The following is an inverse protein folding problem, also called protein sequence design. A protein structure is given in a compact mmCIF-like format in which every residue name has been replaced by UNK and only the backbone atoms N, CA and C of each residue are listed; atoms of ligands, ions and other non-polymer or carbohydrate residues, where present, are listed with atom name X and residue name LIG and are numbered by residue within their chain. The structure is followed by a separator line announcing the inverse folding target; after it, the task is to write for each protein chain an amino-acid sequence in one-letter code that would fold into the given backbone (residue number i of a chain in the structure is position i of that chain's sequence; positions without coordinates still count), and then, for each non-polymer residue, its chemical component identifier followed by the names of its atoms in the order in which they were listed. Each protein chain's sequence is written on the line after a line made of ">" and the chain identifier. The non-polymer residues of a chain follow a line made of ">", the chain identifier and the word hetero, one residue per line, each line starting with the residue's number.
data_IF_925435076206
#
_entry.id   IF_925435076206
#
_cell.length_a   1.000
_cell.length_b   1.000
_cell.length_c   1.000
_cell.angle_alpha   90.00
_cell.angle_beta   90.00
_cell.angle_gamma   90.00
#
_symmetry.space_group_name_H-M   'P 1'
#
loop_
_entity.id
_entity.type
_entity.pdbx_description
1 polymer ?
#
# COMPACT_ATOMS: atom_id res chain seq x y z
N UNK A 1 -18.39 10.92 -0.19
CA UNK A 1 -17.95 9.89 -0.07
C UNK A 1 -16.92 10.63 1.25
N UNK A 2 -16.63 10.25 2.30
CA UNK A 2 -15.38 10.36 3.55
C UNK A 2 -14.74 10.00 3.31
N UNK A 3 -13.75 10.05 3.84
CA UNK A 3 -12.12 9.08 4.46
C UNK A 3 -12.12 9.79 5.71
N UNK A 4 -11.46 8.77 6.11
CA UNK A 4 -10.71 8.56 7.55
C UNK A 4 -10.07 7.57 8.24
N UNK A 5 -9.51 7.40 9.56
CA UNK A 5 -9.19 6.62 10.05
C UNK A 5 -10.60 5.99 10.48
N UNK A 6 -10.28 4.47 10.87
CA UNK A 6 -12.01 4.20 11.84
C UNK A 6 -12.36 5.06 12.71
N UNK A 7 -11.09 5.71 13.98
CA UNK A 7 -11.69 6.64 14.91
C UNK A 7 -12.56 7.88 14.95
N UNK A 8 -11.92 8.50 13.50
CA UNK A 8 -12.55 9.71 13.32
C UNK A 8 -13.54 9.18 12.28
N UNK A 9 -13.90 8.30 11.92
CA UNK A 9 -15.42 8.04 10.91
C UNK A 9 -16.38 7.39 12.25
N UNK A 10 -15.96 6.42 13.32
CA UNK A 10 -16.80 6.27 14.28
C UNK A 10 -16.91 7.51 15.15
N UNK A 11 -16.27 8.36 15.78
CA UNK A 11 -16.44 9.37 16.75
C UNK A 11 -17.37 10.76 15.43
N UNK A 12 -17.55 10.86 14.22
CA UNK A 12 -17.96 11.82 13.31
C UNK A 12 -19.16 11.10 13.46
N UNK A 13 -19.27 9.68 12.67
CA UNK A 13 -20.77 8.75 12.67
C UNK A 13 -21.34 8.56 13.79
N UNK A 14 -21.21 8.55 15.06
CA UNK A 14 -22.03 8.15 16.34
C UNK A 14 -21.63 6.93 16.48
N UNK A 15 -20.66 6.16 16.17
CA UNK A 15 -20.19 4.47 16.71
C UNK A 15 -19.34 4.74 17.88
N UNK A 16 -19.00 3.57 18.82
CA UNK A 16 -18.57 3.46 19.69
C UNK A 16 -17.01 3.59 19.09
N UNK A 17 -16.26 4.56 19.69
CA UNK A 17 -14.81 4.95 19.27
C UNK A 17 -13.59 3.83 19.84
N UNK A 18 -14.27 3.32 21.11
CA UNK A 18 -13.24 2.54 21.59
C UNK A 18 -13.62 0.60 21.23
N UNK A 19 -14.02 0.80 20.04
CA UNK A 19 -14.49 -0.67 19.42
C UNK A 19 -14.71 -2.17 20.52
N UNK A 20 -14.94 -1.56 21.57
CA UNK A 20 -16.04 -2.08 22.74
C UNK A 20 -17.36 -3.14 22.46
N UNK A 21 -17.78 -2.15 22.03
CA UNK A 21 -19.31 -2.57 21.36
C UNK A 21 -19.04 -3.88 20.48
N UNK A 22 -20.34 -4.65 21.01
CA UNK A 22 -20.19 -6.42 20.44
C UNK A 22 -20.22 -5.67 19.18
N UNK A 23 -21.01 -4.77 18.38
CA UNK A 23 -21.42 -4.55 16.99
C UNK A 23 -20.30 -3.14 16.35
N UNK A 24 -19.38 -3.50 16.47
CA UNK A 24 -18.51 -2.44 16.91
C UNK A 24 -18.15 -1.90 14.48
N UNK A 25 -18.77 -2.79 13.98
CA UNK A 25 -18.41 -2.12 12.43
C UNK A 25 -19.70 -1.41 12.27
N UNK A 26 -19.61 -0.50 10.90
CA UNK A 26 -19.77 0.79 11.01
C UNK A 26 -20.25 0.35 9.33
N UNK A 27 -20.43 -0.93 8.77
CA UNK A 27 -21.23 -1.60 7.53
C UNK A 27 -22.50 -2.14 7.85
N UNK A 28 -22.27 -3.32 9.08
CA UNK A 28 -23.04 -4.51 9.39
C UNK A 28 -23.18 -4.33 10.41
N UNK A 29 -24.14 -5.13 11.45
CA UNK A 29 -24.27 -4.97 12.96
C UNK A 29 -23.57 -6.77 13.38
N UNK A 30 -22.69 -6.82 12.21
CA UNK A 30 -21.60 -8.33 13.05
C UNK A 30 -21.16 -8.51 14.24
N UNK A 31 -21.64 -9.58 15.10
CA UNK A 31 -21.23 -9.42 16.24
C UNK A 31 -19.31 -10.11 16.67
N UNK A 32 -18.80 -9.45 17.52
CA UNK A 32 -17.22 -10.43 17.67
C UNK A 32 -17.47 -11.75 17.87
N UNK A 33 -18.85 -12.55 17.97
CA UNK A 33 -18.71 -13.73 17.68
C UNK A 33 -18.36 -14.22 16.69
N UNK A 34 -19.45 -13.68 15.73
CA UNK A 34 -20.02 -13.70 14.52
C UNK A 34 -18.91 -13.59 13.82
N UNK A 35 -18.01 -12.41 13.77
CA UNK A 35 -17.02 -12.09 13.03
C UNK A 35 -15.59 -12.85 13.16
N UNK A 36 -15.50 -14.10 13.96
CA UNK A 36 -14.54 -15.09 14.20
C UNK A 36 -14.81 -16.18 12.86
N UNK A 37 -16.31 -16.49 12.42
CA UNK A 37 -16.53 -17.24 11.44
C UNK A 37 -16.81 -16.91 10.59
N UNK A 38 -17.89 -16.02 10.16
CA UNK A 38 -18.27 -15.22 9.14
C UNK A 38 -17.37 -14.39 8.12
N UNK A 39 -17.02 -14.93 6.94
CA UNK A 39 -16.45 -14.26 6.44
C UNK A 39 -16.64 -14.06 4.85
N UNK A 40 -17.88 -14.00 4.22
CA UNK A 40 -18.47 -13.41 3.11
C UNK A 40 -19.31 -12.27 3.61
N UNK A 41 -19.65 -11.52 2.81
CA UNK A 41 -20.28 -9.90 3.32
C UNK A 41 -21.50 -10.32 2.86
N UNK A 42 -22.12 -11.32 1.95
CA UNK A 42 -23.56 -11.68 1.72
C UNK A 42 -24.27 -12.39 2.95
N UNK A 43 -22.99 -13.39 4.04
CA UNK A 43 -23.51 -13.51 5.07
C UNK A 43 -23.68 -12.74 6.78
N UNK A 44 -23.66 -11.31 6.13
CA UNK A 44 -23.76 -10.16 7.30
C UNK A 44 -25.06 -9.57 6.79
N UNK A 45 -25.59 -9.30 8.63
CA UNK A 45 -26.65 -8.20 8.52
C UNK A 45 -26.17 -6.71 8.09
N UNK A 46 -26.25 -6.17 7.12
CA UNK A 46 -26.20 -5.01 6.68
C UNK A 46 -26.76 -4.10 7.32
N UNK A 47 -26.20 -2.36 7.77
CA UNK A 47 -26.38 -1.62 8.10
C UNK A 47 -27.38 -0.83 6.86
N UNK A 48 -28.80 -0.79 7.14
CA UNK A 48 -29.20 0.48 6.15
C UNK A 48 -29.14 2.03 6.46
N UNK A 49 -29.54 2.83 5.55
CA UNK A 49 -29.89 4.14 5.96
C UNK A 49 -30.65 4.27 7.46
N UNK A 50 -32.16 3.68 6.79
CA UNK A 50 -32.93 3.04 7.56
C UNK A 50 -33.26 2.69 9.28
N UNK A 51 -32.32 1.87 9.45
CA UNK A 51 -31.93 1.11 10.03
C UNK A 51 -30.83 1.91 11.12
N UNK A 52 -29.88 2.71 10.40
CA UNK A 52 -29.01 2.91 11.25
C UNK A 52 -30.18 4.64 11.95
N UNK A 53 -30.75 5.32 10.63
CA UNK A 53 -31.74 6.62 11.78
C UNK A 53 -32.26 6.04 12.78
N UNK A 54 -32.62 4.58 12.93
CA UNK A 54 -34.11 4.20 13.94
C UNK A 54 -32.94 4.05 15.07
N UNK A 55 -31.66 3.58 14.79
CA UNK A 55 -30.45 3.41 15.94
C UNK A 55 -30.37 4.53 16.59
N UNK A 56 -30.20 5.51 15.90
CA UNK A 56 -29.96 6.79 16.29
C UNK A 56 -31.50 7.77 16.93
N UNK A 57 -32.61 7.08 16.69
CA UNK A 57 -33.63 7.89 17.31
C UNK A 57 -34.02 6.96 19.18
N UNK A 58 -33.55 5.80 18.47
CA UNK A 58 -33.92 4.68 19.33
C UNK A 58 -33.08 5.52 20.99
N UNK A 59 -31.96 6.03 20.98
CA UNK A 59 -30.96 6.66 21.30
C UNK A 59 -31.97 7.83 22.90
N UNK A 60 -32.97 7.90 22.36
CA UNK A 60 -33.63 8.78 23.36
C UNK A 60 -34.98 8.16 23.90
N UNK A 61 -35.51 7.13 23.62
CA UNK A 61 -36.23 6.36 24.12
C UNK A 61 -36.13 5.74 25.06
N UNK A 62 -35.33 5.03 26.16
CA UNK A 62 -35.42 4.31 27.38
C UNK A 62 -33.96 3.92 27.52
N UNK A 63 -33.33 4.50 29.26
CA UNK A 63 -32.13 3.38 29.68
C UNK A 63 -31.23 2.26 29.72
N UNK A 64 -30.10 2.80 29.00
CA UNK A 64 -29.88 0.77 28.92
C UNK A 64 -29.66 0.00 27.85
N UNK A 65 -30.45 0.25 27.00
CA UNK A 65 -30.80 -0.80 25.46
C UNK A 65 -29.83 0.32 24.29
N UNK A 66 -29.25 1.37 24.31
CA UNK A 66 -28.26 1.57 23.68
C UNK A 66 -26.90 1.43 23.42
N UNK A 67 -26.51 0.51 24.01
CA UNK A 67 -25.24 -0.74 23.49
C UNK A 67 -25.42 -1.84 22.58
N UNK A 68 -26.63 -2.17 21.94
CA UNK A 68 -26.67 -2.92 21.29
C UNK A 68 -26.71 -3.25 19.92
N UNK A 69 -26.71 -1.73 19.24
CA UNK A 69 -26.80 -1.55 17.86
C UNK A 69 -25.22 -1.09 17.34
N UNK A 70 -24.45 -0.49 18.74
CA UNK A 70 -22.99 -0.09 18.61
C UNK A 70 -22.81 2.04 18.19
N UNK A 71 -24.13 2.05 17.87
CA UNK A 71 -24.72 3.68 17.87
C UNK A 71 -24.40 4.79 19.40
N UNK A 72 -23.87 5.40 19.38
CA UNK A 72 -23.64 6.08 20.76
C UNK A 72 -24.39 6.99 21.06
N UNK A 73 -24.31 7.65 19.60
CA UNK A 73 -24.78 9.14 19.58
C UNK A 73 -25.46 9.94 18.31
N UNK A 74 -26.51 10.32 18.17
CA UNK A 74 -26.71 11.25 16.92
C UNK A 74 -25.83 11.76 16.17
N UNK A 75 -25.81 11.52 14.58
CA UNK A 75 -24.96 12.26 13.68
C UNK A 75 -26.33 13.09 13.14
N UNK A 76 -25.92 14.25 13.35
CA UNK A 76 -26.77 15.39 12.35
C UNK A 76 -26.58 15.49 10.88
N UNK A 77 -25.49 14.35 10.17
CA UNK A 77 -25.68 14.26 8.84
C UNK A 77 -26.85 13.12 8.47
N UNK A 78 -27.60 12.23 8.98
CA UNK A 78 -28.20 11.54 9.32
C UNK A 78 -29.58 12.45 8.82
N UNK A 79 -29.65 13.15 8.63
CA UNK A 79 -30.57 14.51 8.32
C UNK A 79 -31.16 14.82 6.60
N UNK A 80 -29.59 14.90 6.20
CA UNK A 80 -29.39 14.83 4.70
C UNK A 80 -30.49 13.95 4.23
N UNK A 81 -31.16 14.28 2.98
CA UNK A 81 -32.07 13.56 2.21
C UNK A 81 -30.99 11.97 1.43
N UNK A 82 -29.90 12.66 0.53
CA UNK A 82 -29.29 12.06 -0.33
C UNK A 82 -28.23 11.44 0.82
N UNK A 83 -27.76 11.65 1.94
CA UNK A 83 -26.76 10.81 2.91
C UNK A 83 -26.73 9.59 3.32
N UNK A 84 -25.77 8.73 3.92
CA UNK A 84 -26.20 7.61 3.93
C UNK A 84 -24.82 6.67 4.63
N UNK A 85 -24.80 6.87 6.27
CA UNK A 85 -23.29 6.39 6.58
C UNK A 85 -22.71 5.18 6.04
N UNK A 86 -23.46 4.39 5.70
CA UNK A 86 -22.94 3.15 5.39
C UNK A 86 -22.64 2.91 3.87
N UNK A 87 -23.14 3.71 3.18
CA UNK A 87 -22.68 3.96 1.67
C UNK A 87 -22.40 4.93 1.31
N UNK A 88 -21.85 5.94 2.33
CA UNK A 88 -20.71 7.04 2.05
C UNK A 88 -19.53 6.87 2.53
N UNK A 89 -19.26 5.84 4.11
CA UNK A 89 -17.85 5.76 4.24
C UNK A 89 -16.75 4.90 3.56
N UNK A 90 -16.04 5.57 3.30
CA UNK A 90 -14.50 4.72 2.28
C UNK A 90 -14.21 3.51 3.78
N UNK A 91 -13.44 2.39 3.54
CA UNK A 91 -12.80 1.79 4.06
C UNK A 91 -11.12 2.65 3.82
N UNK A 92 -10.21 2.08 5.17
CA UNK A 92 -8.87 2.88 4.61
C UNK A 92 -7.89 1.79 4.47
N UNK A 93 -7.50 1.42 3.36
CA UNK A 93 -6.37 0.14 3.55
C UNK A 93 -5.13 0.63 4.29
N UNK A 94 -4.95 2.10 3.68
CA UNK A 94 -3.61 2.26 5.38
C UNK A 94 -3.35 2.11 6.50
N UNK A 95 -4.91 2.00 7.07
CA UNK A 95 -5.24 2.34 8.24
C UNK A 95 -5.72 0.37 8.57
N UNK A 96 -6.14 -0.02 8.09
CA UNK A 96 -7.00 -1.13 7.85
C UNK A 96 -5.78 -2.67 7.58
N UNK A 97 -5.06 -2.10 6.83
CA UNK A 97 -4.35 -3.09 6.59
C UNK A 97 -3.11 -2.83 6.79
N UNK A 98 -2.30 -2.03 6.12
CA UNK A 98 -0.83 -1.97 6.66
C UNK A 98 -0.44 -1.38 8.53
N UNK A 99 -1.57 -1.09 8.97
CA UNK A 99 -1.50 -0.32 10.33
C UNK A 99 -2.26 -1.28 11.44
N UNK A 100 -2.81 -2.24 10.38
CA UNK A 100 -3.59 -2.93 11.36
C UNK A 100 -3.27 -4.71 11.16
N UNK A 101 -3.92 -5.52 10.25
CA UNK A 101 -3.87 -6.85 9.92
C UNK A 101 -2.66 -6.88 9.50
N UNK A 102 -1.55 -6.27 8.35
CA UNK A 102 -0.02 -6.35 8.68
C UNK A 102 0.27 -6.23 9.15
N UNK A 103 0.61 -5.79 10.28
CA UNK A 103 1.43 -5.66 11.62
C UNK A 103 0.79 -6.39 12.74
N UNK A 104 -0.31 -7.15 12.81
CA UNK A 104 -1.08 -8.03 13.64
C UNK A 104 -0.14 -9.54 13.50
N UNK A 105 -0.27 -10.03 12.16
CA UNK A 105 0.09 -11.14 11.27
C UNK A 105 1.20 -11.24 11.07
N UNK A 106 2.45 -10.15 10.73
CA UNK A 106 3.68 -10.69 11.10
C UNK A 106 4.45 -10.79 12.15
N UNK A 107 3.91 -9.83 13.21
CA UNK A 107 3.98 -10.05 14.34
C UNK A 107 3.79 -11.51 14.72
N UNK A 108 3.16 -11.92 14.67
CA UNK A 108 2.21 -13.22 15.31
C UNK A 108 3.11 -14.42 14.49
N UNK A 109 3.60 -14.48 13.09
CA UNK A 109 4.38 -14.77 12.37
C UNK A 109 5.83 -14.97 12.53
N UNK A 110 6.23 -13.93 13.27
CA UNK A 110 7.26 -13.74 13.53
C UNK A 110 8.01 -14.11 14.42
N UNK A 111 6.77 -14.34 15.78
CA UNK A 111 6.82 -15.33 16.96
C UNK A 111 7.06 -16.33 17.23
N UNK A 112 6.25 -16.69 16.32
CA UNK A 112 6.15 -18.13 15.92
C UNK A 112 7.72 -18.56 14.95
N UNK A 113 7.71 -18.14 13.81
CA UNK A 113 8.68 -18.37 13.38
C UNK A 113 10.11 -18.08 13.85
N UNK A 114 10.73 -17.25 14.71
CA UNK A 114 11.35 -16.72 15.21
C UNK A 114 12.22 -17.53 16.99
N UNK A 115 10.77 -17.42 17.87
CA UNK A 115 10.75 -18.00 19.24
C UNK A 115 10.12 -19.26 19.23
N UNK A 116 9.37 -20.31 18.39
CA UNK A 116 8.86 -21.43 18.52
C UNK A 116 9.49 -22.44 17.54
N UNK A 117 9.49 -21.84 15.91
CA UNK A 117 10.16 -22.69 15.41
C UNK A 117 11.65 -22.98 15.54
N UNK A 118 12.14 -21.53 15.89
CA UNK A 118 13.66 -20.99 16.13
C UNK A 118 14.37 -21.39 14.68
N UNK A 119 14.21 -20.74 13.51
CA UNK A 119 14.44 -21.04 12.75
C UNK A 119 15.59 -20.07 12.25
N UNK A 120 15.70 -19.18 12.52
CA UNK A 120 16.42 -18.00 13.06
C UNK A 120 16.25 -17.21 14.61
N UNK A 121 17.31 -16.75 15.28
CA UNK A 121 17.65 -15.94 15.86
C UNK A 121 16.96 -15.02 16.15
N UNK A 122 16.64 -13.91 16.67
CA UNK A 122 16.32 -12.37 16.81
C UNK A 122 17.65 -11.27 16.33
N UNK A 123 18.52 -12.23 16.81
CA UNK A 123 20.01 -11.30 16.37
C UNK A 123 20.27 -11.28 14.90
N UNK A 124 19.73 -13.00 14.18
CA UNK A 124 20.53 -13.03 13.02
C UNK A 124 19.63 -12.30 12.16
N UNK A 125 18.17 -12.47 12.37
CA UNK A 125 16.99 -11.68 11.99
C UNK A 125 17.69 -10.15 11.71
N UNK A 126 17.44 -9.36 12.91
CA UNK A 126 18.36 -8.69 12.70
C UNK A 126 19.11 -8.20 12.09
N UNK A 127 20.31 -8.69 12.08
CA UNK A 127 21.23 -8.66 10.71
C UNK A 127 20.95 -8.82 9.20
N UNK A 128 19.85 -9.45 9.63
CA UNK A 128 19.19 -9.21 7.99
C UNK A 128 18.69 -8.01 7.58
N UNK A 129 17.99 -7.11 8.70
CA UNK A 129 17.17 -6.48 7.92
C UNK A 129 18.37 -5.09 8.04
N UNK A 130 19.35 -5.18 8.54
CA UNK A 130 20.40 -4.17 8.70
C UNK A 130 20.81 -3.85 7.13
N UNK A 131 21.65 -5.53 6.99
CA UNK A 131 22.43 -5.99 5.57
C UNK A 131 21.67 -5.93 4.05
N UNK A 132 20.21 -6.30 4.32
CA UNK A 132 19.55 -6.11 3.46
C UNK A 132 18.91 -5.22 2.69
N UNK A 133 19.31 -4.75 1.20
CA UNK A 133 19.02 -3.82 0.39
C UNK A 133 17.74 -3.79 -0.15
N UNK A 134 17.19 -2.38 0.73
CA UNK A 134 16.31 -1.80 0.44
C UNK A 134 15.61 -1.27 -0.39
N UNK A 135 17.00 -0.87 -1.49
CA UNK A 135 16.30 0.05 -2.54
C UNK A 135 16.22 0.83 -2.60
N UNK A 136 14.72 1.86 -3.01
CA UNK A 136 14.05 2.66 -3.38
C UNK A 136 13.63 3.24 -1.90
N UNK A 137 12.96 1.62 -0.96
CA UNK A 137 12.75 1.69 0.14
C UNK A 137 13.20 1.46 1.44
N UNK A 138 14.82 2.33 1.39
CA UNK A 138 15.94 1.86 2.69
C UNK A 138 15.49 3.01 3.68
N UNK A 139 14.67 4.49 3.60
CA UNK A 139 14.53 5.22 4.40
C UNK A 139 13.08 4.62 5.30
N UNK A 140 12.28 3.62 5.06
CA UNK A 140 11.06 3.05 5.58
C UNK A 140 11.86 1.60 6.06
N UNK A 141 13.13 1.08 6.12
CA UNK A 141 13.24 -0.04 6.89
C UNK A 141 12.89 -0.12 8.40
N UNK A 142 12.48 -0.98 8.78
CA UNK A 142 12.39 -1.64 10.43
C UNK A 142 14.03 -1.91 10.59
N UNK A 143 14.42 -1.39 11.96
CA UNK A 143 16.15 -1.08 11.89
C UNK A 143 15.99 -2.44 12.98
N UNK A 144 15.06 -2.82 13.81
CA UNK A 144 15.33 -3.97 15.00
C UNK A 144 13.69 -4.32 15.35
N UNK A 145 13.47 -5.37 15.54
CA UNK A 145 12.63 -6.12 16.48
C UNK A 145 13.49 -6.94 17.78
N UNK A 146 12.46 -6.61 18.85
CA UNK A 146 12.83 -7.11 20.03
C UNK A 146 12.09 -8.48 20.41
N UNK A 147 13.07 -8.96 21.15
CA UNK A 147 11.91 -9.90 22.26
C UNK A 147 10.52 -9.40 22.77
N UNK A 148 10.56 -8.50 23.36
CA UNK A 148 9.46 -7.72 24.52
C UNK A 148 8.48 -7.72 23.33
N UNK A 149 8.63 -7.26 22.26
CA UNK A 149 7.87 -6.80 21.37
C UNK A 149 6.75 -7.55 20.36
N UNK A 150 7.76 -8.86 20.01
CA UNK A 150 6.52 -10.03 20.01
C UNK A 150 6.19 -10.40 20.95
N UNK A 151 6.76 -10.71 22.08
CA UNK A 151 6.06 -11.51 23.20
C UNK A 151 4.89 -10.68 23.60
N UNK A 152 4.97 -9.82 23.70
CA UNK A 152 3.82 -8.11 24.27
C UNK A 152 2.43 -8.79 23.51
N UNK A 153 1.47 -8.03 24.98
CA UNK A 153 0.15 -8.31 24.67
C UNK A 153 -0.46 -7.12 23.32
N UNK A 154 0.35 -6.30 23.18
CA UNK A 154 0.07 -5.62 21.88
C UNK A 154 -0.15 -5.94 20.39
N UNK A 155 -1.35 -6.24 19.51
CA UNK A 155 -1.51 -6.70 19.02
C UNK A 155 -0.60 -6.32 17.39
N UNK A 156 0.30 -4.86 17.22
CA UNK A 156 0.84 -4.16 16.53
C UNK A 156 2.63 -4.72 17.04
N UNK A 157 2.79 -4.25 15.73
CA UNK A 157 4.84 -3.62 15.57
C UNK A 157 5.28 -2.72 16.12
N UNK A 158 4.31 -1.57 16.20
CA UNK A 158 4.38 -0.08 16.38
C UNK A 158 5.38 0.56 15.25
N UNK A 159 5.09 -0.24 14.04
CA UNK A 159 5.46 0.23 13.27
C UNK A 159 4.61 1.52 12.83
N UNK A 160 4.92 2.44 11.55
CA UNK A 160 4.26 3.59 10.35
C UNK A 160 3.67 2.39 9.14
N UNK A 161 2.86 3.13 8.53
CA UNK A 161 2.24 2.61 7.80
C UNK A 161 3.81 2.36 6.64
N UNK A 162 3.92 3.19 6.11
CA UNK A 162 5.35 2.81 5.14
C UNK A 162 6.34 1.81 5.72
N UNK A 163 6.76 1.72 7.03
CA UNK A 163 7.39 1.24 7.62
C UNK A 163 6.90 -0.60 7.17
N UNK A 164 5.37 -0.62 7.66
CA UNK A 164 5.02 -2.15 7.91
C UNK A 164 4.97 -2.45 6.09
N UNK A 165 4.63 -1.70 5.38
CA UNK A 165 4.63 -2.24 3.62
C UNK A 165 6.33 -1.86 3.24
N UNK A 166 7.15 -1.68 3.74
CA UNK A 166 8.29 -2.09 3.82
C UNK A 166 8.53 -3.79 4.34
N UNK A 167 8.23 -3.81 5.11
CA UNK A 167 8.56 -5.04 6.16
C UNK A 167 7.80 -6.53 5.46
N UNK A 168 6.56 -5.89 5.32
CA UNK A 168 5.29 -6.86 4.56
C UNK A 168 6.30 -6.90 3.09
N UNK A 169 6.22 -6.34 2.06
CA UNK A 169 6.89 -6.84 0.74
C UNK A 169 7.70 -7.11 0.92
N UNK A 170 9.23 -7.08 1.09
CA UNK A 170 10.17 -7.81 1.84
C UNK A 170 10.83 -9.04 2.61
N UNK A 171 8.93 -9.77 3.28
CA UNK A 171 9.21 -10.14 4.20
C UNK A 171 9.55 -11.60 3.74
N UNK A 172 8.99 -12.46 2.55
CA UNK A 172 9.63 -13.20 1.67
C UNK A 172 10.83 -13.11 1.86
N UNK A 173 11.35 -12.50 1.08
CA UNK A 173 12.91 -12.36 0.59
C UNK A 173 13.60 -12.72 1.70
N UNK A 174 13.14 -11.94 3.14
CA UNK A 174 13.96 -11.79 4.31
C UNK A 174 14.35 -13.13 5.15
N UNK A 175 12.54 -14.25 4.97
CA UNK A 175 13.52 -15.54 5.19
C UNK A 175 13.15 -16.57 4.80
N UNK A 176 12.88 -16.48 3.15
CA UNK A 176 12.46 -17.86 1.99
C UNK A 176 13.39 -18.33 2.41
N UNK A 177 14.45 -18.32 2.56
CA UNK A 177 15.91 -19.42 2.35
C UNK A 177 15.76 -20.32 3.51
N UNK A 178 15.49 -19.99 4.67
CA UNK A 178 15.24 -20.46 5.83
C UNK A 178 13.69 -21.13 6.27
N UNK A 179 12.92 -20.86 5.18
CA UNK A 179 11.61 -21.15 5.51
C UNK A 179 10.67 -22.16 4.77
N UNK A 180 10.12 -23.34 4.77
CA UNK A 180 10.16 -24.50 3.79
C UNK A 180 8.80 -23.63 2.65
N UNK A 181 8.84 -24.49 1.49
CA UNK A 181 7.43 -23.60 0.93
C UNK A 181 6.31 -24.39 0.82
N UNK A 182 5.81 -25.24 2.01
CA UNK A 182 5.08 -25.52 2.12
C UNK A 182 4.71 -24.79 3.43
N UNK A 183 4.89 -23.67 4.32
CA UNK A 183 4.66 -23.05 5.51
C UNK A 183 3.47 -22.84 5.29
N UNK A 184 2.62 -23.07 5.84
CA UNK A 184 0.96 -22.58 5.89
C UNK A 184 1.13 -20.52 7.03
N UNK A 185 2.32 -20.42 7.53
CA UNK A 185 2.43 -18.83 7.89
C UNK A 185 2.74 -18.19 6.78
N UNK A 186 4.08 -18.75 6.20
CA UNK A 186 4.50 -18.07 4.59
C UNK A 186 2.90 -17.85 3.90
N UNK A 187 2.23 -18.89 4.03
CA UNK A 187 1.39 -18.99 2.82
C UNK A 187 0.26 -17.87 2.98
N UNK A 188 -0.05 -17.64 4.40
CA UNK A 188 -1.23 -16.28 5.32
C UNK A 188 -0.32 -15.26 4.79
N UNK A 189 1.00 -14.62 5.00
CA UNK A 189 1.67 -13.81 4.88
C UNK A 189 1.31 -13.00 3.06
N UNK A 190 1.76 -14.39 2.25
CA UNK A 190 1.76 -14.41 0.64
C UNK A 190 -0.02 -13.95 0.54
N UNK A 191 -1.05 -14.77 0.72
CA UNK A 191 -2.42 -14.32 0.69
C UNK A 191 -2.23 -12.67 0.87
N UNK A 192 -2.09 -12.32 2.01
CA UNK A 192 -2.40 -10.85 2.52
C UNK A 192 -1.37 -9.80 1.76
N UNK A 193 0.08 -10.09 1.31
CA UNK A 193 0.49 -9.39 0.68
C UNK A 193 0.13 -9.26 -1.29
N UNK A 194 -0.22 -10.27 -1.96
CA UNK A 194 0.48 -10.46 -3.04
C UNK A 194 -1.31 -10.68 -3.45
N UNK A 195 -2.22 -11.19 -3.11
CA UNK A 195 -3.43 -11.29 -3.51
C UNK A 195 -4.58 -9.95 -2.82
N UNK A 196 -4.59 -9.83 -1.52
CA UNK A 196 -5.68 -8.97 -1.00
C UNK A 196 -4.57 -7.05 -1.14
N UNK A 197 -3.70 -7.21 -1.23
CA UNK A 197 -2.56 -5.80 -1.00
C UNK A 197 -2.21 -5.76 -2.78
N UNK A 198 -2.11 -6.75 -3.24
CA UNK A 198 -2.00 -7.10 -4.56
C UNK A 198 -3.32 -6.11 -5.35
N UNK A 199 -4.18 -6.63 -4.91
CA UNK A 199 -5.89 -5.96 -6.23
C UNK A 199 -6.16 -4.60 -5.10
N UNK A 200 -6.12 -4.81 -3.81
CA UNK A 200 -6.58 -3.36 -3.23
C UNK A 200 -5.32 -2.38 -3.47
N UNK A 201 -4.37 -2.40 -3.50
CA UNK A 201 -3.41 -1.43 -3.83
C UNK A 201 -3.64 -0.72 -5.21
N UNK A 202 -3.84 -1.58 -6.21
CA UNK A 202 -4.11 -1.59 -7.59
C UNK A 202 -4.47 -0.07 -8.21
N UNK A 203 -4.32 0.86 -9.00
CA UNK A 203 -4.53 1.48 -9.14
C UNK A 203 -5.94 1.20 -10.23
N UNK A 204 -6.17 0.15 -11.01
CA UNK A 204 -7.45 -0.09 -11.62
C UNK A 204 -7.46 -1.36 -11.24
N UNK A 205 -8.89 -1.75 -11.15
CA UNK A 205 -9.32 -3.07 -10.86
C UNK A 205 -10.46 -3.48 -11.84
N UNK A 206 -10.66 -5.12 -11.88
CA UNK A 206 -11.82 -5.31 -12.86
C UNK A 206 -12.98 -6.00 -12.19
N UNK A 207 -14.12 -6.09 -12.30
CA UNK A 207 -14.90 -6.84 -11.50
C UNK A 207 -14.60 -8.22 -11.75
N UNK A 208 -13.87 -9.04 -12.52
CA UNK A 208 -13.55 -10.15 -11.91
C UNK A 208 -12.16 -10.15 -11.05
N UNK A 209 -11.64 -8.90 -11.13
CA UNK A 209 -10.98 -9.30 -9.76
C UNK A 209 -11.78 -9.02 -7.97
N UNK A 210 -12.41 -8.70 -8.38
CA UNK A 210 -13.25 -8.13 -6.76
C UNK A 210 -13.78 -9.23 -6.93
N UNK A 211 -14.33 -10.17 -7.23
CA UNK A 211 -14.59 -11.33 -7.03
C UNK A 211 -13.79 -12.59 -6.75
N UNK A 212 -12.67 -12.61 -7.41
CA UNK A 212 -11.56 -12.72 -6.64
C UNK A 212 -11.03 -12.61 -5.45
N UNK A 213 -10.97 -10.96 -5.07
CA UNK A 213 -10.71 -10.64 -3.99
C UNK A 213 -11.52 -10.93 -2.40
N UNK A 214 -12.88 -10.78 -3.19
CA UNK A 214 -13.88 -11.53 -1.88
C UNK A 214 -13.55 -13.59 -1.48
N UNK A 215 -13.23 -14.24 -2.86
CA UNK A 215 -12.72 -15.56 -2.44
C UNK A 215 -11.32 -15.96 -1.74
N UNK A 216 -10.23 -14.59 -2.03
CA UNK A 216 -9.26 -14.61 -1.36
C UNK A 216 -9.27 -13.92 0.56
N UNK A 217 -9.99 -13.11 0.53
CA UNK A 217 -10.27 -12.47 1.77
C UNK A 217 -11.09 -13.64 2.66
N UNK A 218 -11.74 -14.58 2.32
CA UNK A 218 -12.46 -15.20 2.65
C UNK A 218 -11.35 -16.85 3.19
N UNK A 219 -11.03 -17.34 2.17
CA UNK A 219 -9.52 -18.16 2.22
C UNK A 219 -8.84 -17.92 3.35
N UNK A 220 -8.25 -16.31 3.31
CA UNK A 220 -6.81 -15.83 4.22
C UNK A 220 -7.75 -15.90 5.64
N UNK A 221 -8.93 -15.74 5.98
CA UNK A 221 -9.32 -15.28 7.84
C UNK A 221 -10.02 -16.65 7.69
N UNK A 222 -10.06 -17.79 7.37
CA UNK A 222 -10.13 -19.10 7.19
C UNK A 222 -8.82 -19.87 8.02
N UNK A 223 -7.66 -19.24 6.82
CA UNK A 223 -6.26 -20.18 7.29
C UNK A 223 -5.79 -18.84 8.53
N UNK A 224 -5.93 -18.07 8.83
CA UNK A 224 -5.68 -17.86 9.79
C UNK A 224 -6.58 -18.14 11.24
N UNK A 225 -7.59 -18.33 11.30
CA UNK A 225 -8.20 -18.73 12.39
C UNK A 225 -7.62 -20.03 12.42
N UNK A 226 -7.76 -21.00 11.49
CA UNK A 226 -7.19 -22.21 11.54
C UNK A 226 -5.77 -22.29 11.98
N UNK A 227 -4.48 -21.67 11.99
CA UNK A 227 -3.40 -21.79 12.07
C UNK A 227 -3.06 -21.29 13.65
N UNK A 228 -4.25 -19.86 13.76
CA UNK A 228 -3.81 -19.34 14.86
C UNK A 228 -5.26 -19.03 16.01
N UNK A 229 -5.05 -20.58 16.32
CA UNK A 229 -6.59 -20.92 17.32
C UNK A 229 -6.46 -19.84 18.50
N UNK A 230 -5.70 -19.82 18.79
CA UNK A 230 -5.25 -19.19 20.35
C UNK A 230 -5.82 -17.32 19.70
N UNK A 231 -5.70 -16.93 18.67
CA UNK A 231 -6.02 -15.38 18.02
C UNK A 231 -7.18 -15.30 17.94
N UNK A 232 -7.69 -14.18 17.56
CA UNK A 232 -8.70 -13.70 17.42
C UNK A 232 -8.80 -12.66 15.97
N UNK A 233 -9.68 -12.64 15.25
CA UNK A 233 -10.12 -11.88 14.02
C UNK A 233 -10.23 -10.44 14.86
N UNK A 234 -9.20 -9.66 14.54
CA UNK A 234 -9.98 -8.04 14.51
C UNK A 234 -10.61 -6.96 13.92
N UNK A 235 -11.17 -6.19 14.55
CA UNK A 235 -12.29 -5.56 13.86
C UNK A 235 -11.45 -5.07 11.85
N UNK A 236 -9.98 -4.65 12.29
CA UNK A 236 -9.65 -4.54 11.16
C UNK A 236 -9.43 -5.44 9.90
N UNK A 237 -9.01 -6.63 10.27
CA UNK A 237 -9.67 -7.61 9.57
C UNK A 237 -11.08 -8.08 8.86
N UNK A 238 -11.81 -7.56 10.00
CA UNK A 238 -13.63 -7.95 9.89
C UNK A 238 -13.69 -7.03 8.42
N UNK A 239 -13.08 -5.48 8.33
CA UNK A 239 -13.62 -4.63 7.64
C UNK A 239 -13.00 -4.87 6.32
N UNK A 240 -11.93 -5.79 6.43
CA UNK A 240 -11.52 -6.34 4.53
C UNK A 240 -12.66 -7.02 3.80
N UNK A 241 -13.49 -7.55 5.12
CA UNK A 241 -15.02 -8.65 4.35
C UNK A 241 -15.66 -7.42 3.41
N UNK A 242 -15.97 -5.84 3.50
CA UNK A 242 -16.50 -5.46 3.04
C UNK A 242 -15.78 -4.43 1.86
N UNK A 243 -14.19 -4.88 1.65
CA UNK A 243 -13.58 -4.21 1.07
C UNK A 243 -14.58 -4.12 -0.73
N UNK A 244 -14.50 -5.49 -1.05
CA UNK A 244 -14.77 -5.91 -2.36
C UNK A 244 -16.32 -5.15 -3.25
N UNK A 245 -17.29 -5.26 -2.12
CA UNK A 245 -18.60 -4.39 -2.53
C UNK A 245 -18.30 -2.97 -2.24
N UNK A 246 -17.05 -2.65 -1.56
CA UNK A 246 -16.54 -1.03 -1.47
C UNK A 246 -15.89 -0.61 -2.61
N UNK A 247 -14.93 -1.43 -3.09
CA UNK A 247 -14.12 -0.73 -4.49
C UNK A 247 -14.95 -1.10 -5.60
N UNK A 248 -16.09 -2.01 -5.57
CA UNK A 248 -17.46 -2.19 -6.60
C UNK A 248 -17.78 -0.81 -6.69
N UNK A 249 -18.04 -0.15 -5.35
CA UNK A 249 -19.17 1.27 -5.43
C UNK A 249 -18.44 2.71 -5.34
N UNK A 250 -16.94 2.44 -5.09
CA UNK A 250 -16.45 3.62 -4.75
C UNK A 250 -15.15 3.83 -5.66
N UNK A 251 -14.60 2.85 -6.09
CA UNK A 251 -13.76 2.19 -7.17
C UNK A 251 -12.57 1.65 -6.43
N UNK A 252 -11.11 2.51 -6.85
CA UNK A 252 -9.83 1.24 -6.28
C UNK A 252 -9.59 2.32 -4.73
N UNK A 253 -9.29 1.54 -3.86
CA UNK A 253 -8.81 1.86 -3.11
C UNK A 253 -7.83 3.31 -2.53
N UNK A 254 -6.54 3.46 -3.20
CA UNK A 254 -5.75 4.21 -3.13
C UNK A 254 -6.31 5.63 -3.53
N UNK A 255 -7.17 5.81 -4.15
CA UNK A 255 -8.13 7.14 -4.65
C UNK A 255 -8.53 7.90 -3.08
N UNK A 256 -8.70 7.05 -2.39
CA UNK A 256 -10.03 7.58 -1.22
C UNK A 256 -8.94 7.08 -0.04
N UNK A 257 -7.60 6.22 0.34
CA UNK A 257 -7.24 5.88 1.27
C UNK A 257 -6.81 7.33 1.86
N UNK A 258 -6.09 7.09 3.32
CA UNK A 258 -5.52 8.42 4.30
C UNK A 258 -4.18 8.15 4.30
N UNK A 259 -2.97 7.74 3.38
CA UNK A 259 -1.92 8.24 2.90
C UNK A 259 -1.47 9.73 3.09
N UNK A 260 -2.26 9.95 1.90
CA UNK A 260 -1.88 11.56 1.25
C UNK A 260 -2.83 12.37 2.28
N UNK A 261 -3.64 12.61 2.83
CA UNK A 261 -4.08 13.60 4.00
C UNK A 261 -2.88 13.63 5.38
N UNK A 262 -2.56 12.36 5.06
CA UNK A 262 -1.58 11.98 6.95
C UNK A 262 -0.20 12.92 6.25
N UNK A 263 0.45 12.53 5.51
CA UNK A 263 1.49 13.29 4.46
C UNK A 263 1.53 14.96 4.27
N UNK A 264 0.08 15.23 4.22
CA UNK A 264 -0.13 16.57 4.20
C UNK A 264 -0.14 17.31 5.46
N UNK A 265 0.23 16.43 6.78
CA UNK A 265 0.01 17.26 8.07
C UNK A 265 1.73 17.73 8.16
N UNK A 266 2.53 16.57 7.67
CA UNK A 266 4.31 16.92 7.95
C UNK A 266 4.62 18.57 7.92
N UNK A 267 4.40 19.08 6.40
CA UNK A 267 4.30 20.47 6.89
C UNK A 267 3.94 21.59 8.01
N UNK A 268 2.53 21.02 8.01
CA UNK A 268 2.04 21.92 9.17
C UNK A 268 2.72 21.31 10.45
N UNK A 269 2.91 20.63 10.60
CA UNK A 269 4.00 19.98 11.94
C UNK A 269 5.62 20.66 12.15
N UNK A 270 6.11 21.13 11.01
CA UNK A 270 7.03 21.57 10.88
C UNK A 270 7.02 23.08 11.11
N UNK A 271 5.89 23.73 10.78
CA UNK A 271 5.78 25.12 10.84
C UNK A 271 5.62 25.47 12.03
N UNK A 272 4.64 24.61 12.85
CA UNK A 272 4.71 24.61 14.21
C UNK A 272 6.20 24.99 15.15
N UNK A 273 6.67 23.37 14.47
CA UNK A 273 7.70 23.64 15.41
C UNK A 273 9.16 24.93 15.23
N UNK A 274 8.81 25.16 13.68
CA UNK A 274 9.52 26.32 14.10
C UNK A 274 9.48 27.90 14.18
N UNK A 275 7.78 28.17 14.14
CA UNK A 275 7.46 29.13 14.64
C UNK A 275 7.33 29.67 16.54
N UNK A 276 7.81 28.55 17.01
CA UNK A 276 7.41 28.92 18.43
C UNK A 276 6.85 29.76 18.74
N UNK A 277 5.18 30.20 18.48
CA UNK A 277 4.03 30.76 18.51
C UNK A 277 3.35 29.65 18.90
N UNK A 278 2.88 29.14 20.46
CA UNK A 278 1.86 28.62 20.75
C UNK A 278 0.33 28.81 21.05
N UNK A 279 0.29 30.95 20.73
CA UNK A 279 -0.89 31.58 21.01
C UNK A 279 -1.64 31.44 19.49
N UNK A 280 -2.53 30.60 19.71
CA UNK A 280 -3.48 30.54 18.18
C UNK A 280 -2.69 29.52 17.11
N UNK A 281 -1.99 28.57 17.44
CA UNK A 281 -1.74 27.68 16.68
C UNK A 281 -2.42 27.27 15.24
N UNK A 282 -3.60 26.97 15.81
CA UNK A 282 -4.52 26.51 14.49
C UNK A 282 -4.70 27.90 13.73
N UNK A 283 -4.71 29.16 14.15
CA UNK A 283 -4.66 30.64 13.08
C UNK A 283 -3.71 30.28 12.48
N UNK A 284 -2.75 30.70 13.14
CA UNK A 284 -1.25 30.11 12.36
C UNK A 284 -0.92 29.39 11.16
N UNK A 285 -1.28 28.24 11.38
CA UNK A 285 -1.09 27.02 10.70
C UNK A 285 -2.08 27.14 9.40
N UNK A 286 -3.53 28.02 9.56
CA UNK A 286 -4.51 27.92 8.99
C UNK A 286 -3.89 29.25 8.05
N UNK A 287 -3.63 30.25 8.19
CA UNK A 287 -3.48 31.35 7.26
C UNK A 287 -1.83 30.94 6.75
N UNK A 288 -0.68 30.10 6.91
CA UNK A 288 0.30 29.87 5.88
C UNK A 288 -0.53 28.51 5.18
N UNK A 289 -1.41 27.67 5.07
CA UNK A 289 -1.38 27.29 4.58
C UNK A 289 -2.45 27.55 3.75
N UNK A 290 -3.37 28.61 3.13
CA UNK A 290 -4.10 29.32 2.69
C UNK A 290 -2.88 30.37 2.31
N UNK A 291 -1.84 31.01 2.68
CA UNK A 291 -0.57 31.06 1.64
C UNK A 291 -0.02 30.01 0.34
N UNK A 292 0.55 29.17 1.18
CA UNK A 292 1.02 28.10 0.19
C UNK A 292 -0.07 27.76 -0.68
N UNK A 293 -1.37 27.57 -0.44
CA UNK A 293 -2.56 26.99 -1.92
C UNK A 293 -2.62 28.34 -2.56
N UNK A 294 -2.90 29.35 -2.27
CA UNK A 294 -2.59 30.27 -3.29
C UNK A 294 -1.38 30.42 -4.56
N UNK A 295 -0.06 30.13 -3.12
CA UNK A 295 1.15 30.21 -4.44
C UNK A 295 0.99 28.98 -5.53
N UNK A 296 0.60 27.73 -4.79
CA UNK A 296 0.31 26.43 -5.57
C UNK A 296 -0.73 27.16 -7.11
N UNK A 297 -1.51 27.44 -6.79
CA UNK A 297 -2.11 27.91 -7.35
C UNK A 297 -2.29 28.76 -8.61
N UNK A 298 -1.62 29.54 -8.06
CA UNK A 298 -1.05 30.80 -9.48
C UNK A 298 0.00 30.37 -10.20
N UNK A 299 0.97 29.24 -9.35
CA UNK A 299 2.03 28.49 -10.24
C UNK A 299 1.73 27.14 -10.60
N UNK A 300 0.72 26.91 -10.62
CA UNK A 300 0.15 25.44 -11.43
C UNK A 300 1.00 24.55 -12.29
N UNK A 301 0.99 25.68 -13.56
CA UNK A 301 2.10 24.98 -14.61
C UNK A 301 3.48 24.51 -13.65
N UNK A 302 4.24 24.92 -13.15
CA UNK A 302 5.49 24.61 -12.51
C UNK A 302 5.22 23.66 -11.36
N UNK A 303 4.29 23.23 -10.93
CA UNK A 303 4.16 22.88 -10.44
C UNK A 303 3.90 21.04 -10.99
N UNK A 304 3.42 21.13 -12.29
CA UNK A 304 3.06 19.65 -13.12
C UNK A 304 4.84 19.69 -14.10
N UNK A 305 5.61 20.79 -13.83
CA UNK A 305 6.51 20.49 -14.72
C UNK A 305 7.30 19.55 -13.73
N UNK A 306 8.28 18.64 -14.91
CA UNK A 306 8.56 17.46 -14.28
C UNK A 306 10.55 18.31 -13.67
N UNK A 307 10.70 17.98 -12.39
CA UNK A 307 12.38 18.54 -11.97
C UNK A 307 13.17 17.63 -12.10
N UNK A 308 13.87 18.30 -13.32
CA UNK A 308 15.32 17.61 -13.48
C UNK A 308 16.52 18.15 -12.35
N UNK A 309 17.29 17.05 -12.35
CA UNK A 309 18.59 17.04 -11.23
C UNK A 309 19.71 17.33 -12.11
N UNK A 310 20.79 17.32 -11.52
CA UNK A 310 22.31 17.87 -11.93
C UNK A 310 22.22 16.80 -13.43
N UNK A 311 23.40 17.12 -14.06
CA UNK A 311 23.22 16.30 -15.40
C UNK A 311 24.82 16.92 -15.96
N UNK A 312 24.58 16.06 -17.59
CA UNK A 312 25.91 16.17 -18.26
C UNK A 312 25.50 16.66 -19.59
N UNK A 313 26.02 17.62 -20.33
CA UNK A 313 25.31 17.47 -21.83
C UNK A 313 26.15 16.56 -22.81
N UNK A 314 25.33 15.51 -23.06
CA UNK A 314 25.99 14.71 -24.00
C UNK A 314 25.32 14.67 -25.73
N UNK A 315 26.32 14.22 -26.44
CA UNK A 315 25.81 13.61 -27.85
C UNK A 315 25.02 12.14 -27.62
N UNK A 316 23.89 11.86 -27.72
CA UNK A 316 23.47 10.49 -27.51
C UNK A 316 24.43 9.41 -28.08
N UNK A 317 24.92 9.48 -29.66
CA UNK A 317 25.64 9.06 -30.11
C UNK A 317 27.15 8.16 -29.13
N UNK A 318 28.00 9.38 -28.66
CA UNK A 318 28.66 8.80 -27.80
C UNK A 318 28.25 8.00 -26.36
N UNK A 319 27.24 7.14 -26.35
CA UNK A 319 27.00 6.27 -25.47
C UNK A 319 27.35 5.03 -25.98
N UNK A 320 27.57 3.87 -25.21
CA UNK A 320 28.19 2.37 -25.50
C UNK A 320 26.58 1.90 -25.94
N UNK A 321 25.95 2.17 -26.69
CA UNK A 321 24.65 1.30 -27.12
C UNK A 321 23.99 1.31 -28.46
N UNK A 322 23.59 0.52 -29.05
CA UNK A 322 23.41 0.39 -30.36
C UNK A 322 22.50 1.38 -30.47
N UNK A 323 22.68 2.43 -32.42
CA UNK A 323 21.85 3.35 -32.76
C UNK A 323 20.50 3.38 -32.54
N UNK A 324 20.22 1.79 -33.18
CA UNK A 324 18.78 1.53 -32.95
C UNK A 324 17.82 1.85 -31.63
N UNK A 325 18.60 2.05 -30.70
CA UNK A 325 17.90 1.98 -29.59
C UNK A 325 17.20 3.38 -29.31
N UNK A 326 18.07 4.67 -29.67
CA UNK A 326 17.84 6.35 -29.65
C UNK A 326 16.36 6.98 -30.71
N UNK A 327 15.78 5.59 -31.79
CA UNK A 327 14.57 5.54 -32.49
C UNK A 327 14.74 7.13 -32.74
N UNK A 328 14.14 7.92 -32.63
CA UNK A 328 13.60 9.23 -33.19
C UNK A 328 14.62 10.49 -32.32
N UNK A 329 15.29 9.86 -31.63
CA UNK A 329 16.15 10.68 -30.57
C UNK A 329 17.30 11.03 -31.33
N UNK A 330 17.69 12.77 -31.63
CA UNK A 330 18.86 12.57 -32.54
C UNK A 330 20.20 12.43 -31.80
N UNK A 331 21.12 11.88 -32.87
CA UNK A 331 22.35 11.04 -32.18
C UNK A 331 23.33 11.96 -31.86
N UNK A 332 23.36 13.32 -32.82
CA UNK A 332 24.09 14.17 -33.28
C UNK A 332 23.50 15.58 -32.49
N UNK A 333 23.08 15.82 -31.93
CA UNK A 333 21.98 16.91 -31.13
C UNK A 333 22.93 17.15 -29.28
N UNK A 334 23.50 17.91 -29.22
CA UNK A 334 23.27 17.79 -27.05
C UNK A 334 22.21 17.76 -26.69
N UNK A 335 22.07 16.80 -25.66
CA UNK A 335 21.04 16.18 -24.72
C UNK A 335 21.66 16.40 -23.75
N UNK A 336 20.41 16.23 -22.49
CA UNK A 336 20.84 17.13 -21.60
C UNK A 336 20.83 15.43 -20.76
N UNK A 337 21.81 14.85 -20.02
CA UNK A 337 22.00 13.57 -19.56
C UNK A 337 21.85 13.79 -17.98
N UNK A 338 20.50 13.73 -17.30
CA UNK A 338 20.30 13.76 -16.26
C UNK A 338 20.74 12.98 -14.63
N UNK A 339 21.23 13.15 -13.75
CA UNK A 339 21.21 12.26 -12.47
C UNK A 339 19.89 11.00 -12.36
N UNK A 340 19.30 12.57 -12.18
CA UNK A 340 17.51 11.87 -11.85
C UNK A 340 16.54 13.06 -12.38
N UNK A 341 15.27 12.41 -12.89
CA UNK A 341 14.23 13.04 -12.70
C UNK A 341 13.20 13.12 -11.91
N UNK A 342 12.02 13.83 -11.41
CA UNK A 342 10.78 13.86 -11.08
C UNK A 342 9.79 14.55 -11.66
N UNK A 343 8.77 13.30 -11.69
CA UNK A 343 7.37 13.67 -12.71
C UNK A 343 6.60 13.02 -11.71
N UNK A 344 5.93 13.55 -11.14
CA UNK A 344 3.86 13.26 -10.78
C UNK A 344 4.70 12.92 -9.22
N UNK A 345 5.61 13.48 -8.39
CA UNK A 345 6.44 13.01 -7.74
C UNK A 345 7.24 12.22 -7.36
N UNK A 346 7.33 11.53 -8.65
CA UNK A 346 8.23 9.92 -8.41
C UNK A 346 9.55 10.02 -9.02
N UNK A 347 10.63 9.86 -8.10
CA UNK A 347 12.10 9.88 -8.57
C UNK A 347 12.26 8.88 -9.43
N UNK A 348 12.90 9.22 -10.67
CA UNK A 348 14.01 8.21 -11.54
C UNK A 348 15.24 8.72 -11.49
N UNK A 349 15.78 7.48 -11.67
CA UNK A 349 17.21 7.83 -11.20
C UNK A 349 17.71 5.99 -12.04
N UNK A 350 19.68 6.50 -12.41
CA UNK A 350 20.03 5.11 -12.84
C UNK A 350 19.52 3.88 -11.44
N UNK A 351 19.78 3.09 -11.93
CA UNK A 351 19.68 1.49 -11.33
C UNK A 351 18.35 1.46 -10.95
N UNK A 352 17.44 1.94 -10.84
CA UNK A 352 15.42 2.01 -11.10
C UNK A 352 15.35 1.46 -11.72
N UNK A 353 14.12 0.39 -11.20
CA UNK A 353 13.33 -0.70 -12.01
C UNK A 353 12.00 0.42 -12.35
N UNK A 354 11.65 0.29 -14.19
CA UNK A 354 10.58 0.40 -14.35
C UNK A 354 9.68 -0.90 -15.05
N UNK A 355 7.90 -0.45 -14.77
CA UNK A 355 7.16 -1.38 -15.79
C UNK A 355 6.90 -1.18 -16.92
N UNK A 356 7.69 -2.09 -18.05
CA UNK A 356 7.30 -1.46 -19.44
C UNK A 356 6.35 -1.68 -20.07
N UNK A 357 5.57 -2.65 -19.85
CA UNK A 357 4.44 -3.54 -20.26
C UNK A 357 3.92 -4.83 -19.57
N UNK A 358 3.17 -5.91 -20.17
CA UNK A 358 2.40 -6.81 -20.27
C UNK A 358 3.42 -7.85 -21.28
N UNK A 359 4.01 -8.96 -21.14
CA UNK A 359 4.01 -10.12 -22.06
C UNK A 359 2.44 -10.98 -22.45
N UNK A 360 2.75 -11.62 -23.21
CA UNK A 360 1.21 -12.75 -24.08
C UNK A 360 0.69 -13.40 -23.02
N UNK A 361 1.80 -13.47 -22.00
CA UNK A 361 1.45 -14.62 -20.88
C UNK A 361 0.95 -13.78 -19.66
N UNK A 362 0.86 -12.16 -19.86
CA UNK A 362 0.66 -11.44 -18.34
C UNK A 362 1.65 -11.13 -17.16
N UNK A 363 3.18 -11.35 -17.39
CA UNK A 363 3.68 -11.54 -16.76
C UNK A 363 4.48 -9.77 -17.05
N UNK A 364 4.77 -8.70 -15.95
CA UNK A 364 5.15 -7.90 -16.18
C UNK A 364 6.78 -7.74 -16.61
N UNK A 365 7.24 -6.67 -17.46
CA UNK A 365 8.20 -6.91 -18.65
C UNK A 365 8.52 -5.68 -17.83
N UNK A 366 9.93 -5.53 -16.99
CA UNK A 366 11.02 -4.81 -16.33
C UNK A 366 12.16 -4.20 -17.50
N UNK A 367 12.32 -3.03 -17.16
CA UNK A 367 13.62 -2.17 -17.45
C UNK A 367 14.33 -1.94 -16.51
N UNK A 368 15.39 -1.80 -16.60
CA UNK A 368 16.28 -1.41 -15.62
C UNK A 368 16.80 0.23 -16.40
N UNK A 369 16.99 1.17 -15.66
CA UNK A 369 17.43 2.48 -16.08
C UNK A 369 18.79 2.35 -16.11
N UNK A 370 19.36 2.67 -17.07
CA UNK A 370 20.25 3.18 -17.23
C UNK A 370 20.92 4.85 -17.51
N UNK A 371 20.22 5.62 -18.48
CA UNK A 371 20.68 7.08 -18.54
C UNK A 371 18.79 7.68 -18.91
N UNK A 372 18.92 8.73 -18.78
CA UNK A 372 17.98 9.74 -18.54
C UNK A 372 18.22 11.07 -19.17
N UNK A 373 17.90 10.76 -20.36
CA UNK A 373 18.03 11.78 -21.64
C UNK A 373 16.88 12.74 -21.45
N UNK A 374 17.27 14.29 -21.53
CA UNK A 374 16.21 15.33 -21.18
C UNK A 374 16.26 16.22 -22.55
N UNK A 375 15.26 16.60 -22.80
CA UNK A 375 15.69 17.36 -24.52
C UNK A 375 13.85 17.89 -23.93
N UNK A 376 13.87 19.69 -24.82
CA UNK A 376 12.68 20.11 -25.23
C UNK A 376 11.48 19.74 -24.06
N UNK A 377 11.98 19.53 -22.75
CA UNK A 377 10.84 19.66 -21.21
C UNK A 377 10.18 18.23 -21.07
N UNK A 378 10.80 16.83 -22.27
CA UNK A 378 10.64 15.38 -22.23
C UNK A 378 11.81 15.16 -21.47
N UNK A 379 11.39 13.63 -20.92
CA UNK A 379 12.56 13.11 -20.43
C UNK A 379 12.07 11.65 -20.72
N UNK A 380 13.20 11.17 -21.36
CA UNK A 380 13.24 9.75 -21.95
C UNK A 380 14.46 8.67 -21.44
N UNK A 381 13.48 7.67 -20.94
CA UNK A 381 14.59 7.08 -19.68
C UNK A 381 15.14 5.72 -21.04
N UNK A 382 16.33 5.84 -21.13
CA UNK A 382 17.25 4.44 -21.73
C UNK A 382 17.12 3.59 -20.61
N UNK A 383 16.53 2.06 -21.04
CA UNK A 383 16.59 1.31 -20.14
C UNK A 383 17.55 -0.16 -20.91
N UNK A 384 17.90 -1.23 -19.85
CA UNK A 384 18.17 -2.19 -20.41
C UNK A 384 16.95 -3.44 -19.58
N UNK A 385 16.40 -3.94 -21.17
CA UNK A 385 15.21 -4.83 -20.65
C UNK A 385 15.49 -6.12 -19.56
N UNK A 386 14.88 -6.22 -18.54
CA UNK A 386 14.86 -7.26 -18.09
C UNK A 386 14.07 -8.47 -18.78
N UNK A 387 14.20 -9.59 -18.50
CA UNK A 387 13.29 -11.22 -18.47
C UNK A 387 12.86 -11.37 -17.78
N UNK A 388 11.09 -11.99 -17.80
CA UNK A 388 11.11 -12.24 -16.74
C UNK A 388 11.21 -13.72 -16.78
N UNK A 389 12.05 -14.49 -16.03
CA UNK A 389 11.76 -16.05 -15.95
C UNK A 389 10.89 -16.74 -15.41
N UNK A 390 10.31 -16.78 -14.29
CA UNK A 390 8.78 -16.74 -13.94
C UNK A 390 8.55 -15.84 -12.39
N UNK A 391 7.42 -16.01 -12.25
CA UNK A 391 7.04 -15.50 -10.66
C UNK A 391 7.15 -16.90 -9.18
N UNK A 392 7.82 -16.66 -8.57
CA UNK A 392 8.15 -17.06 -7.37
C UNK A 392 7.25 -16.91 -6.31
N UNK A 393 6.41 -18.13 -5.94
CA UNK A 393 5.45 -18.03 -5.43
C UNK A 393 5.77 -17.44 -3.69
N UNK A 394 6.78 -18.24 -3.39
CA UNK A 394 7.29 -18.16 -2.17
C UNK A 394 8.44 -17.04 -1.97
N UNK A 395 8.61 -16.68 -2.66
CA UNK A 395 10.01 -14.95 -2.78
C UNK A 395 8.95 -13.96 -2.92
N UNK A 396 7.32 -14.53 -3.36
CA UNK A 396 6.64 -13.43 -3.65
C UNK A 396 7.11 -12.57 -4.66
N UNK A 397 7.62 -12.59 -5.60
CA UNK A 397 8.47 -11.94 -6.84
C UNK A 397 8.86 -12.81 -7.94
N UNK A 398 9.00 -11.59 -8.79
CA UNK A 398 9.63 -12.05 -9.99
C UNK A 398 10.81 -12.10 -10.38
N UNK A 399 11.32 -13.50 -10.73
CA UNK A 399 12.70 -13.86 -10.81
C UNK A 399 13.03 -13.25 -12.24
N UNK A 400 14.37 -12.51 -12.37
CA UNK A 400 14.67 -11.87 -13.52
C UNK A 400 16.31 -11.94 -14.03
N UNK A 401 16.34 -12.25 -15.30
CA UNK A 401 17.53 -11.98 -15.68
C UNK A 401 17.72 -10.38 -16.62
N UNK A 402 19.14 -10.28 -16.53
CA UNK A 402 19.81 -8.75 -17.58
C UNK A 402 19.57 -10.13 -19.25
N UNK A 403 19.21 -9.25 -19.87
CA UNK A 403 19.16 -9.03 -21.22
C UNK A 403 20.43 -7.79 -22.01
N UNK A 404 21.02 -8.16 -22.62
CA UNK A 404 21.97 -7.15 -23.83
C UNK A 404 20.88 -6.63 -25.13
N UNK A 405 19.64 -6.23 -24.61
CA UNK A 405 18.67 -5.66 -25.36
C UNK A 405 18.02 -3.95 -24.95
N UNK A 406 18.39 -3.47 -25.16
CA UNK A 406 18.25 -1.93 -24.56
C UNK A 406 16.33 -1.08 -25.18
N UNK A 407 15.92 -0.07 -24.81
CA UNK A 407 14.93 0.27 -25.20
C UNK A 407 14.89 2.10 -24.60
N UNK A 408 14.62 3.00 -25.56
CA UNK A 408 14.37 4.05 -25.34
C UNK A 408 12.50 4.45 -24.92
N UNK A 409 12.13 4.72 -23.90
CA UNK A 409 10.98 4.96 -23.63
C UNK A 409 10.27 6.48 -22.93
N UNK A 410 9.54 6.99 -23.30
CA UNK A 410 9.13 8.16 -22.53
C UNK A 410 8.43 7.89 -21.04
N UNK A 411 8.97 8.80 -20.18
CA UNK A 411 7.83 9.01 -18.77
C UNK A 411 6.81 8.20 -18.77
N UNK A 412 6.50 9.12 -19.99
CA UNK A 412 4.20 9.46 -19.92
C UNK A 412 3.84 8.26 -20.78
N UNK A 413 4.90 7.21 -21.61
CA UNK A 413 4.71 5.93 -21.98
C UNK A 413 4.33 5.16 -21.34
N UNK A 414 5.22 4.96 -19.84
CA UNK A 414 5.44 3.75 -19.04
C UNK A 414 4.15 3.22 -18.46
N UNK A 415 3.94 1.74 -18.99
CA UNK A 415 2.77 1.12 -18.00
C UNK A 415 2.50 1.03 -16.54
N UNK A 416 3.40 1.51 -15.84
CA UNK A 416 3.44 1.96 -14.38
C UNK A 416 4.49 3.19 -14.22
N UNK A 417 4.00 4.48 -13.61
CA UNK A 417 4.73 5.71 -13.55
C UNK A 417 6.03 5.34 -11.85
N UNK A 418 5.19 3.94 -11.06
CA UNK A 418 5.70 3.61 -10.17
C UNK A 418 7.29 3.01 -10.29
N UNK A 419 8.02 3.49 -9.66
CA UNK A 419 9.45 3.22 -10.07
C UNK A 419 9.51 1.55 -8.87
N UNK A 420 10.43 0.45 -9.29
CA UNK A 420 10.82 -0.68 -8.56
C UNK A 420 12.47 -0.24 -8.28
N UNK A 421 12.90 -1.84 -7.40
CA UNK A 421 14.26 -2.10 -7.41
C UNK A 421 14.40 -3.65 -7.56
N UNK A 422 15.77 -3.77 -8.25
CA UNK A 422 16.04 -4.99 -7.59
C UNK A 422 16.44 -5.64 -6.70
N UNK A 423 16.28 -7.05 -6.03
CA UNK A 423 16.52 -6.94 -4.91
C UNK A 423 16.86 -8.55 -5.39
N UNK A 424 17.35 -9.41 -4.06
CA UNK A 424 18.65 -9.86 -4.07
C UNK A 424 17.79 -11.13 -2.76
N UNK A 425 17.90 -12.27 -2.60
CA UNK A 425 17.38 -12.74 -1.82
C UNK A 425 18.76 -13.34 -0.65
N UNK A 426 18.56 -13.71 0.66
CA UNK A 426 19.55 -15.02 0.95
C UNK A 426 20.24 -16.10 0.93
N UNK A 427 21.41 -16.73 1.06
CA UNK A 427 21.92 -17.91 0.66
C UNK A 427 21.42 -18.32 -0.46
N UNK A 428 20.79 -19.56 -0.60
CA UNK A 428 20.18 -20.09 -2.21
C UNK A 428 19.52 -19.00 -2.88
N UNK A 429 19.06 -18.24 -2.57
CA UNK A 429 18.63 -16.66 -3.32
C UNK A 429 19.75 -15.73 -3.50
N UNK A 430 20.58 -16.08 -3.65
CA UNK A 430 21.97 -14.96 -3.26
C UNK A 430 22.41 -14.76 -5.02
N UNK A 431 22.33 -15.33 -5.51
CA UNK A 431 22.58 -15.15 -7.36
C UNK A 431 21.19 -15.00 -8.07
N UNK A 432 19.73 -15.02 -7.44
CA UNK A 432 18.74 -14.70 -8.09
C UNK A 432 18.63 -13.17 -7.92
N UNK A 433 17.97 -12.83 -9.09
CA UNK A 433 17.78 -11.18 -9.13
C UNK A 433 16.20 -11.35 -8.88
N UNK A 434 15.14 -10.77 -8.43
CA UNK A 434 13.99 -10.40 -7.97
C UNK A 434 13.77 -9.36 -8.27
N UNK A 435 12.45 -8.57 -8.68
CA UNK A 435 11.62 -7.59 -8.79
C UNK A 435 10.36 -7.90 -7.70
N UNK A 436 10.29 -7.04 -6.88
CA UNK A 436 8.87 -6.80 -5.50
C UNK A 436 8.33 -6.26 -6.09
N UNK A 437 7.03 -6.53 -6.72
CA UNK A 437 5.98 -4.77 -7.19
C UNK A 437 4.88 -4.67 -6.05
N UNK A 438 4.62 -3.68 -6.51
CA UNK A 438 3.82 -2.97 -5.55
C UNK A 438 2.43 -3.08 -5.23
N UNK A 439 2.15 -3.86 -6.30
CA UNK A 439 0.52 -4.18 -6.81
C UNK A 439 0.14 -5.40 -7.94
N UNK A 440 -0.39 -5.68 -8.18
CA UNK A 440 -0.83 -6.79 -8.97
C UNK A 440 -0.70 -5.63 -10.77
N UNK A 441 0.04 -5.90 -11.74
CA UNK A 441 -0.12 -5.75 -12.83
C UNK A 441 -1.62 -6.49 -14.01
N UNK A 442 -2.61 -6.15 -14.89
CA UNK A 442 -3.52 -6.86 -14.73
C UNK A 442 -3.45 -6.38 -16.44
N UNK A 443 -3.68 -6.68 -17.59
CA UNK A 443 -3.87 -6.22 -18.78
C UNK A 443 -5.19 -6.82 -18.64
N UNK A 444 -5.90 -5.10 -19.52
CA UNK A 444 -7.32 -5.04 -19.82
C UNK A 444 -7.83 -5.75 -20.88
N UNK A 445 -6.79 -6.26 -21.86
CA UNK A 445 -7.59 -6.63 -23.07
C UNK A 445 -7.71 -8.21 -23.15
N UNK A 446 -7.76 -8.87 -22.23
CA UNK A 446 -8.27 -10.39 -22.29
C UNK A 446 -9.60 -10.96 -22.21
N UNK A 447 -10.76 -9.38 -22.17
CA UNK A 447 -11.79 -9.38 -22.46
C UNK A 447 -12.30 -9.16 -23.97
N UNK A 448 -11.95 -9.16 -24.62
CA UNK A 448 -13.02 -8.47 -26.01
C UNK A 448 -12.71 -10.08 -27.14
#
# INVERSE_FOLDING_TARGET
>A
MWSGDNLALHQIFGFSSNFIANKSCHYCYTTKEQMQHTFYEEDLDFRTKERYIADCQALFSEANSNKLSGVYKQNPLSELQYFSVPDNICPDSMHDILEGCLQYELKIVLHRLLLIDCLLTIQEFNGRLQNFNFGIDKKNRLLQITREKLVSKDKRLGLNATQSWCLGRFFCLLLGDVVDTDNQYFHLIHLLLMEICGITFAPKVTVFLITYLTEVICIHHKLFTKIFSGHTVIPKQHFLVHYPSKILQLGPSPNYWCMRFEGKHAPAKEQCHILHNFKNVCKSVAWRQQIQLHLDLSNFASILSAEVGPGIEIMPACLPLPVAVFGEIPLYEECFCANYAITDGVKYMPDFIVVLGLTNLCLPRFGKILYLLVRENECTLIVENLFTIHYDAHIAGYNVCKTSKYTAVKIDNLFDSRVLSLSTGFRKYSDESFVITRHEYISLDIIT
#
